data_IF_194343407669
#
_entry.id   IF_194343407669
#
_cell.length_a   1.000
_cell.length_b   1.000
_cell.length_c   1.000
_cell.angle_alpha   90.00
_cell.angle_beta   90.00
_cell.angle_gamma   90.00
#
_symmetry.space_group_name_H-M   'P 1'
#
loop_
_entity.id
_entity.type
_entity.pdbx_description
1 polymer ?
#
# COMPACT_ATOMS: atom_id res chain seq x y z
N UNK A 1 14.41 8.07 13.05
CA UNK A 1 12.70 7.85 13.29
C UNK A 1 11.43 9.09 12.89
N UNK A 2 12.67 10.32 13.62
CA UNK A 2 11.57 11.22 13.26
C UNK A 2 11.42 11.79 11.79
N UNK A 3 12.32 11.60 11.25
CA UNK A 3 12.03 11.98 9.13
C UNK A 3 11.38 11.07 9.13
N UNK A 4 11.40 9.76 9.62
CA UNK A 4 10.29 8.71 8.85
C UNK A 4 8.85 9.03 9.58
N UNK A 5 8.86 9.60 10.30
CA UNK A 5 7.42 10.10 10.79
C UNK A 5 7.11 11.74 10.13
N UNK A 6 8.08 12.62 9.97
CA UNK A 6 7.67 13.61 8.90
C UNK A 6 7.44 13.48 7.65
N UNK A 7 8.12 12.22 7.33
CA UNK A 7 7.90 11.72 5.93
C UNK A 7 6.41 11.47 5.70
N UNK A 8 6.36 10.61 6.28
CA UNK A 8 4.68 9.42 6.31
C UNK A 8 3.31 10.78 6.61
N UNK A 9 3.76 11.23 7.97
CA UNK A 9 2.54 11.35 8.37
C UNK A 9 2.14 12.98 7.61
N UNK A 10 3.49 13.78 7.81
CA UNK A 10 3.06 15.14 6.86
C UNK A 10 3.43 15.21 5.81
N UNK A 11 4.10 14.30 4.85
CA UNK A 11 4.45 14.74 3.79
C UNK A 11 5.68 15.66 3.04
N UNK A 12 6.53 15.17 4.28
CA UNK A 12 7.82 16.81 4.48
C UNK A 12 8.74 16.09 3.04
N UNK A 13 8.68 16.76 2.08
CA UNK A 13 9.58 16.54 0.88
C UNK A 13 10.95 16.54 1.64
N UNK A 14 11.39 17.59 2.51
CA UNK A 14 13.04 17.56 2.87
C UNK A 14 13.37 16.31 3.77
N UNK A 15 12.42 16.17 4.36
CA UNK A 15 13.04 14.31 5.15
C UNK A 15 13.08 13.30 3.78
N UNK A 16 12.12 13.74 3.12
CA UNK A 16 12.09 12.34 1.86
C UNK A 16 13.73 12.19 1.44
N UNK A 17 14.30 13.96 1.30
CA UNK A 17 15.77 13.97 0.40
C UNK A 17 17.02 13.58 1.33
N UNK A 18 16.71 14.06 2.57
CA UNK A 18 17.46 13.79 3.51
C UNK A 18 17.55 12.21 3.40
N UNK A 19 16.50 11.26 4.38
CA UNK A 19 16.36 9.98 3.68
C UNK A 19 17.62 9.35 2.59
N UNK A 20 17.21 10.08 1.65
CA UNK A 20 17.59 9.17 0.18
C UNK A 20 19.11 9.85 0.14
N UNK A 21 19.33 10.72 0.20
CA UNK A 21 20.74 11.14 0.72
C UNK A 21 21.81 10.36 1.66
N UNK A 22 20.67 10.04 2.89
CA UNK A 22 21.46 9.28 3.72
C UNK A 22 21.63 7.97 3.70
N UNK A 23 21.05 7.26 2.86
CA UNK A 23 21.27 5.70 2.51
C UNK A 23 22.09 5.36 1.16
N UNK A 24 22.05 6.45 0.20
CA UNK A 24 22.41 6.02 -1.25
C UNK A 24 23.20 7.16 -1.52
N UNK A 25 23.65 8.43 -0.78
CA UNK A 25 24.42 9.47 -1.22
C UNK A 25 24.00 10.51 -1.89
N UNK A 26 22.78 10.02 -2.73
CA UNK A 26 22.46 11.42 -3.07
C UNK A 26 20.81 10.93 -3.63
N UNK A 27 20.17 11.82 -3.82
CA UNK A 27 18.26 11.84 -4.45
C UNK A 27 18.17 10.58 -5.71
N UNK A 28 19.75 11.11 -6.91
CA UNK A 28 19.47 10.36 -7.79
C UNK A 28 19.69 8.84 -7.56
N UNK A 29 20.37 8.29 -6.76
CA UNK A 29 21.19 7.03 -6.41
C UNK A 29 19.65 6.69 -5.82
N UNK A 30 19.24 7.08 -4.88
CA UNK A 30 17.61 6.67 -4.11
C UNK A 30 16.59 6.43 -4.97
N UNK A 31 16.50 7.23 -5.73
CA UNK A 31 15.44 7.19 -7.23
C UNK A 31 15.92 6.05 -8.04
N UNK A 32 17.46 5.57 -8.57
CA UNK A 32 17.80 4.26 -8.97
C UNK A 32 17.31 2.99 -8.31
N UNK A 33 17.30 3.09 -6.65
CA UNK A 33 17.03 1.77 -6.10
C UNK A 33 15.68 1.92 -5.47
N UNK A 34 14.61 2.84 -5.71
CA UNK A 34 13.08 3.15 -6.02
C UNK A 34 13.22 1.98 -7.04
N UNK A 35 13.84 2.56 -8.14
CA UNK A 35 13.04 1.57 -9.38
C UNK A 35 13.51 0.59 -9.75
N UNK A 36 14.55 -0.34 -9.10
CA UNK A 36 15.18 -1.03 -8.91
C UNK A 36 14.12 -2.45 -8.46
N UNK A 37 13.74 -1.83 -6.71
CA UNK A 37 12.57 -2.42 -6.28
C UNK A 37 11.18 -2.22 -6.66
N UNK A 38 10.67 -1.36 -7.40
CA UNK A 38 9.42 -1.41 -8.15
C UNK A 38 9.73 -2.14 -9.09
N UNK A 39 10.71 -2.61 -10.23
CA UNK A 39 10.91 -3.65 -10.63
C UNK A 39 10.88 -5.42 -10.33
N UNK A 40 11.25 -5.39 -9.57
CA UNK A 40 11.62 -6.84 -8.26
C UNK A 40 10.05 -6.60 -7.60
N UNK A 41 8.94 -5.79 -7.59
CA UNK A 41 7.52 -5.47 -7.03
C UNK A 41 6.92 -6.20 -8.36
N UNK A 42 7.39 -5.86 -9.60
CA UNK A 42 6.47 -5.91 -10.57
C UNK A 42 5.87 -4.88 -10.66
N UNK A 43 6.32 -3.87 -10.83
CA UNK A 43 5.55 -2.58 -10.97
C UNK A 43 6.77 -1.91 -12.22
N UNK A 44 6.40 -2.59 -13.36
CA UNK A 44 6.65 -2.42 -14.78
C UNK A 44 6.38 -1.16 -15.03
N UNK A 45 5.70 -0.75 -14.84
CA UNK A 45 4.89 0.90 -15.58
C UNK A 45 5.23 2.00 -14.29
N UNK A 46 6.49 1.89 -13.72
CA UNK A 46 6.51 3.10 -12.85
C UNK A 46 8.27 3.61 -12.92
N UNK A 47 8.14 4.33 -12.78
CA UNK A 47 9.79 5.42 -12.83
C UNK A 47 9.80 6.09 -12.14
N UNK A 48 10.14 6.67 -11.09
CA UNK A 48 10.91 6.91 -10.01
C UNK A 48 12.39 7.87 -10.58
N UNK A 49 12.00 9.44 -10.28
CA UNK A 49 13.20 10.45 -10.30
C UNK A 49 13.35 11.32 -9.53
N UNK A 50 12.38 11.12 -8.25
CA UNK A 50 13.22 11.72 -7.06
C UNK A 50 12.15 11.09 -6.06
N UNK A 51 12.75 11.26 -4.90
CA UNK A 51 12.39 10.39 -3.63
C UNK A 51 10.78 11.17 -3.05
N UNK A 52 10.68 12.39 -3.39
CA UNK A 52 9.61 12.88 -2.39
C UNK A 52 8.26 13.02 -3.28
N UNK A 53 8.28 12.31 -4.30
CA UNK A 53 6.89 12.18 -5.29
C UNK A 53 6.66 13.88 -6.08
N UNK A 54 7.74 14.92 -5.42
CA UNK A 54 7.44 16.04 -6.61
C UNK A 54 7.42 15.85 -8.40
N UNK A 55 6.54 16.78 -9.00
CA UNK A 55 6.25 16.40 -10.44
C UNK A 55 7.55 17.13 -11.35
N UNK A 56 7.78 16.12 -11.71
CA UNK A 56 8.81 15.61 -13.09
C UNK A 56 8.42 14.52 -14.24
N UNK A 57 8.45 15.44 -15.70
CA UNK A 57 7.86 14.64 -16.52
C UNK A 57 8.03 13.03 -16.56
N UNK A 58 8.95 12.90 -16.54
CA UNK A 58 9.32 11.17 -16.71
C UNK A 58 9.08 10.44 -14.89
N UNK A 59 8.39 11.14 -14.34
CA UNK A 59 7.92 10.52 -12.68
C UNK A 59 6.45 9.93 -12.76
N UNK A 60 6.54 8.66 -13.25
CA UNK A 60 5.25 7.81 -13.62
C UNK A 60 4.93 6.79 -12.80
N UNK A 61 3.50 6.44 -12.57
CA UNK A 61 3.08 5.47 -11.91
C UNK A 61 2.04 4.77 -12.54
N UNK A 62 1.63 3.75 -12.73
CA UNK A 62 -0.10 3.14 -12.60
C UNK A 62 -0.97 3.33 -11.10
N UNK A 63 -2.07 3.39 -11.08
CA UNK A 63 -3.08 2.48 -10.21
C UNK A 63 -2.31 0.87 -9.81
N UNK A 64 -2.47 0.05 -10.58
CA UNK A 64 -1.95 -1.33 -10.53
C UNK A 64 -0.41 -1.51 -9.67
N UNK A 65 0.05 -0.30 -10.33
CA UNK A 65 1.75 -0.10 -9.78
C UNK A 65 1.95 -0.10 -8.49
N UNK A 66 1.06 0.95 -8.28
CA UNK A 66 1.03 1.78 -6.46
C UNK A 66 0.51 0.43 -5.92
N UNK A 67 -0.15 -0.36 -5.81
CA UNK A 67 -1.06 -0.98 -5.51
C UNK A 67 -0.04 -2.42 -5.06
N UNK A 68 0.91 -2.81 -6.39
CA UNK A 68 1.77 -3.59 -5.52
C UNK A 68 2.85 -3.28 -4.47
N UNK A 69 3.18 -1.68 -4.93
CA UNK A 69 4.06 -1.06 -3.89
C UNK A 69 3.17 -1.07 -2.77
N UNK A 70 2.21 -0.66 -1.97
CA UNK A 70 1.78 -0.67 -0.97
C UNK A 70 1.16 -1.72 -0.48
N UNK A 71 0.72 -2.80 -1.01
CA UNK A 71 0.82 -4.38 -0.70
C UNK A 71 2.60 -4.74 -0.11
N UNK A 72 3.48 -4.23 -0.55
CA UNK A 72 4.72 -4.33 0.08
C UNK A 72 4.70 -3.54 1.13
N UNK A 73 4.57 -2.23 1.39
CA UNK A 73 4.46 -1.10 2.03
C UNK A 73 3.58 -1.62 3.50
N UNK A 74 2.48 -2.50 3.42
CA UNK A 74 1.77 -2.70 4.53
C UNK A 74 1.96 -3.91 5.04
N UNK A 75 3.29 -4.60 4.79
CA UNK A 75 3.74 -5.54 5.54
C UNK A 75 5.05 -5.56 6.76
N UNK A 76 5.27 -3.95 6.26
CA UNK A 76 6.46 -3.49 7.58
C UNK A 76 5.34 -3.01 8.58
N UNK A 77 5.89 -3.08 9.87
CA UNK A 77 5.25 -2.93 11.06
C UNK A 77 5.48 -1.12 11.25
N UNK A 78 6.25 -1.15 11.20
CA UNK A 78 6.75 0.41 10.92
C UNK A 78 6.15 1.47 10.50
N UNK A 79 5.93 1.08 9.18
CA UNK A 79 5.08 1.72 7.96
C UNK A 79 3.81 2.06 8.27
N UNK A 80 3.25 0.66 8.76
CA UNK A 80 1.45 0.76 9.57
C UNK A 80 2.00 1.51 11.05
N UNK A 81 2.66 1.31 11.89
CA UNK A 81 2.59 1.83 12.61
C UNK A 81 2.20 3.39 12.43
N UNK A 82 3.29 4.56 11.88
CA UNK A 82 3.51 5.41 11.57
C UNK A 82 2.48 6.29 11.17
N UNK A 83 1.82 5.44 9.56
CA UNK A 83 0.79 5.75 9.03
C UNK A 83 -0.78 6.11 9.36
N UNK A 84 -0.69 5.19 10.47
CA UNK A 84 -1.89 5.04 11.64
C UNK A 84 -2.13 6.47 12.79
N UNK A 85 -1.03 7.27 12.82
CA UNK A 85 -0.58 8.19 13.81
C UNK A 85 -1.35 9.14 13.04
N UNK A 86 -2.00 10.51 13.83
CA UNK A 86 -3.18 11.86 13.34
C UNK A 86 -1.99 12.57 13.50
N UNK A 87 -1.17 12.62 14.34
CA UNK A 87 -0.34 13.33 14.89
C UNK A 87 1.17 12.69 15.45
N UNK A 88 1.84 13.60 15.29
CA UNK A 88 3.11 12.85 16.05
C UNK A 88 4.00 14.54 16.50
N UNK A 89 4.95 14.55 17.85
CA UNK A 89 5.48 15.53 17.89
C UNK A 89 6.81 15.20 18.25
N UNK A 90 7.52 16.13 17.19
CA UNK A 90 9.12 16.13 17.31
C UNK A 90 9.48 16.71 18.00
N UNK A 91 10.98 15.80 18.28
CA UNK A 91 12.09 16.51 18.91
C UNK A 91 12.08 18.38 18.66
N UNK A 92 12.36 19.26 20.13
CA UNK A 92 12.06 20.97 19.76
C UNK A 92 13.03 20.89 18.62
N UNK A 93 12.50 21.98 17.71
CA UNK A 93 13.72 22.70 16.73
C UNK A 93 14.66 23.11 17.37
N UNK A 94 16.05 23.17 16.90
CA UNK A 94 17.37 23.81 17.24
C UNK A 94 17.27 25.30 17.18
N UNK A 95 16.52 25.79 16.11
CA UNK A 95 16.28 27.07 15.46
C UNK A 95 14.97 27.83 16.65
N UNK A 96 13.99 27.75 16.98
CA UNK A 96 13.18 27.99 17.66
C UNK A 96 12.73 27.80 19.06
N UNK A 97 13.51 26.49 19.27
CA UNK A 97 13.07 26.25 20.62
C UNK A 97 12.03 25.28 20.96
N UNK A 98 11.08 25.43 20.18
CA UNK A 98 9.58 25.17 19.79
C UNK A 98 9.56 23.15 19.29
N UNK A 99 8.98 22.53 20.14
CA UNK A 99 8.34 21.55 19.29
C UNK A 99 7.70 21.37 18.16
N UNK A 100 8.13 20.53 17.12
CA UNK A 100 7.66 20.15 15.54
C UNK A 100 6.24 19.34 15.78
N UNK A 101 5.40 19.91 15.05
CA UNK A 101 4.24 19.08 14.71
C UNK A 101 4.02 18.42 13.45
N UNK A 102 4.14 17.11 13.46
CA UNK A 102 3.79 16.55 12.35
C UNK A 102 2.27 16.25 12.62
N UNK A 103 1.23 16.63 11.40
CA UNK A 103 -0.15 16.28 11.33
C UNK A 103 -0.81 15.69 10.19
N UNK A 104 -1.37 14.64 10.15
CA UNK A 104 -1.96 13.79 9.06
C UNK A 104 -2.90 14.63 8.59
N UNK A 105 -3.21 14.91 7.64
CA UNK A 105 -4.13 15.63 7.12
C UNK A 105 -5.19 14.18 6.01
N UNK A 106 -5.23 13.15 5.80
CA UNK A 106 -5.74 12.43 5.66
C UNK A 106 -7.27 12.41 6.31
N UNK A 107 -8.15 12.52 6.06
CA UNK A 107 -9.44 12.57 6.90
C UNK A 107 -10.23 10.85 7.10
N UNK A 108 -9.37 9.88 6.35
CA UNK A 108 -9.80 8.68 6.69
C UNK A 108 -9.42 8.13 7.67
N UNK A 109 -8.39 8.82 8.56
CA UNK A 109 -7.85 8.01 9.86
C UNK A 109 -8.53 8.61 10.87
N UNK A 110 -8.89 10.03 10.49
CA UNK A 110 -9.41 11.02 11.80
C UNK A 110 -10.46 10.35 12.55
N UNK A 111 -10.68 9.97 13.70
CA UNK A 111 -11.90 9.25 14.08
C UNK A 111 -13.03 10.42 14.59
N UNK A 112 -13.11 11.60 14.54
CA UNK A 112 -14.18 12.33 14.68
C UNK A 112 -14.20 13.17 12.84
N UNK A 113 -14.00 12.36 12.02
CA UNK A 113 -14.08 12.64 10.61
C UNK A 113 -15.27 11.77 9.84
N UNK A 114 -16.09 12.65 9.34
CA UNK A 114 -17.26 11.89 8.92
C UNK A 114 -16.94 10.83 7.44
N UNK A 115 -16.11 10.88 6.81
CA UNK A 115 -14.88 10.03 6.58
C UNK A 115 -14.04 8.77 6.79
N UNK A 116 -13.74 8.88 8.18
CA UNK A 116 -13.52 7.76 9.22
C UNK A 116 -13.81 6.31 8.67
N UNK A 117 -12.68 5.75 8.16
CA UNK A 117 -12.55 4.19 7.89
C UNK A 117 -12.16 3.38 8.64
N UNK A 118 -12.42 2.75 9.69
CA UNK A 118 -11.62 2.35 10.48
C UNK A 118 -10.91 0.71 9.88
N UNK A 119 -11.23 0.36 8.96
CA UNK A 119 -10.75 -0.79 8.15
C UNK A 119 -9.16 -0.38 7.93
N UNK A 120 -8.91 0.93 6.95
CA UNK A 120 -7.61 1.50 6.80
C UNK A 120 -6.33 1.52 8.25
N UNK A 121 -5.41 0.29 7.35
CA UNK A 121 -4.58 0.59 8.55
C UNK A 121 -2.99 1.14 7.88
N UNK A 122 -2.88 0.98 6.69
CA UNK A 122 -1.50 1.69 6.04
C UNK A 122 -2.04 2.73 4.81
N UNK A 123 -2.01 3.74 5.00
CA UNK A 123 -2.10 5.03 3.68
C UNK A 123 -1.30 6.03 3.31
N UNK A 124 -0.99 6.26 2.07
CA UNK A 124 -0.58 7.58 1.95
C UNK A 124 -1.40 8.66 0.74
N UNK A 125 -1.54 9.77 1.43
CA UNK A 125 -2.16 10.64 0.32
C UNK A 125 -0.90 11.53 -0.66
N UNK A 126 -1.18 11.77 -1.57
CA UNK A 126 -0.69 12.38 -2.69
C UNK A 126 -0.81 13.79 -3.09
N UNK A 127 -0.36 15.31 -3.77
CA UNK A 127 -1.13 15.69 -4.56
C UNK A 127 0.23 16.44 -5.20
N UNK A 128 0.08 16.82 -6.58
CA UNK A 128 0.80 17.86 -7.12
C UNK A 128 -0.08 18.64 -8.14
N UNK A 129 -0.14 19.64 -8.63
CA UNK A 129 -0.79 20.43 -9.62
C UNK A 129 -1.07 19.97 -11.02
N UNK A 130 -0.22 18.73 -10.97
CA UNK A 130 -0.59 17.99 -12.63
C UNK A 130 -1.23 16.29 -12.12
N UNK A 131 -0.47 16.18 -11.01
CA UNK A 131 -1.21 14.30 -10.64
C UNK A 131 -2.64 14.70 -10.14
N UNK A 132 -2.83 15.87 -9.37
CA UNK A 132 -4.20 16.20 -8.67
C UNK A 132 -3.93 15.80 -7.05
N UNK A 133 -5.10 15.10 -6.72
CA UNK A 133 -4.85 14.34 -5.47
C UNK A 133 -4.58 12.85 -5.95
N UNK A 134 -3.95 11.94 -5.05
CA UNK A 134 -4.02 10.74 -5.32
C UNK A 134 -3.73 9.77 -3.62
N UNK A 135 -3.89 8.50 -3.93
CA UNK A 135 -4.33 8.25 -2.34
C UNK A 135 -4.17 6.68 -2.81
N UNK A 136 -3.58 6.20 -1.70
CA UNK A 136 -3.01 4.28 -1.67
C UNK A 136 -3.41 3.77 -0.41
N UNK A 137 -4.02 3.02 -0.43
CA UNK A 137 -4.22 2.10 1.08
C UNK A 137 -4.35 0.72 1.39
N UNK A 138 -3.89 -0.01 2.12
CA UNK A 138 -4.32 -1.21 2.43
C UNK A 138 -5.63 -1.41 3.86
N UNK A 139 -6.49 -2.19 3.58
CA UNK A 139 -7.64 -1.56 4.23
C UNK A 139 -7.55 -3.69 4.78
N UNK A 140 -8.33 -3.50 5.85
CA UNK A 140 -8.50 -5.04 6.23
C UNK A 140 -10.04 -5.25 7.46
N UNK A 141 -10.36 -6.37 6.51
CA UNK A 141 -11.93 -6.70 7.33
C UNK A 141 -11.58 -7.94 7.73
N UNK A 142 -11.91 -8.98 9.22
CA UNK A 142 -11.55 -9.88 9.40
C UNK A 142 -9.87 -10.09 8.80
N UNK A 143 -10.25 -11.21 8.08
CA UNK A 143 -9.36 -12.06 7.88
C UNK A 143 -8.33 -11.33 6.30
N UNK A 144 -9.67 -10.97 5.59
CA UNK A 144 -9.39 -10.06 4.01
C UNK A 144 -8.60 -9.04 4.32
N UNK A 145 -7.42 -8.76 3.01
CA UNK A 145 -7.09 -7.63 2.99
C UNK A 145 -7.34 -6.97 1.79
N UNK A 146 -7.46 -6.01 1.61
CA UNK A 146 -7.55 -5.04 -0.25
C UNK A 146 -6.56 -4.03 0.07
N UNK A 147 -6.09 -3.82 -1.20
CA UNK A 147 -5.33 -2.51 -1.65
C UNK A 147 -6.68 -1.74 -2.46
N UNK A 148 -6.44 -0.25 -2.23
CA UNK A 148 -6.69 0.28 -2.80
C UNK A 148 -5.97 1.74 -3.55
N UNK A 149 -6.14 2.15 -4.97
CA UNK A 149 -5.20 2.78 -5.14
C UNK A 149 -6.49 3.98 -5.71
N UNK A 150 -6.12 5.30 -5.90
CA UNK A 150 -6.87 6.13 -6.46
C UNK A 150 -5.75 7.21 -7.24
N UNK A 151 -5.45 7.86 -8.20
CA UNK A 151 -5.30 8.74 -9.32
C UNK A 151 -6.05 9.83 -9.96
N UNK A 152 -5.64 10.96 -9.71
CA UNK A 152 -6.20 12.31 -10.40
C UNK A 152 -7.21 12.78 -10.38
N UNK A 153 -7.71 12.58 -8.94
CA UNK A 153 -8.69 13.20 -8.44
C UNK A 153 -8.76 14.61 -8.22
N UNK A 154 -10.01 15.32 -8.48
CA UNK A 154 -10.21 16.86 -8.93
C UNK A 154 -9.88 17.45 -7.14
N UNK A 155 -11.09 16.39 -6.03
CA UNK A 155 -10.80 17.04 -5.04
C UNK A 155 -11.12 15.87 -4.11
N UNK A 156 -10.48 16.00 -2.91
CA UNK A 156 -10.06 15.52 -1.28
C UNK A 156 -11.89 14.72 -1.29
N UNK A 157 -13.02 15.19 -1.14
CA UNK A 157 -13.99 14.81 -0.99
C UNK A 157 -14.69 13.57 -1.91
N UNK A 158 -14.31 13.46 -3.10
CA UNK A 158 -14.93 13.09 -4.17
C UNK A 158 -13.53 10.91 -3.85
N UNK A 159 -12.55 11.30 -3.71
CA UNK A 159 -11.79 10.25 -3.25
C UNK A 159 -11.99 9.97 -1.81
N UNK A 160 -12.30 10.32 -1.22
CA UNK A 160 -12.72 9.97 0.21
C UNK A 160 -14.24 9.67 -0.08
N UNK A 161 -14.82 9.58 -0.76
CA UNK A 161 -16.38 8.70 -0.59
C UNK A 161 -16.08 7.54 -1.59
N UNK A 162 -15.37 7.46 -2.75
CA UNK A 162 -14.89 6.80 -3.73
C UNK A 162 -13.78 5.63 -3.00
N UNK A 163 -13.32 5.74 -2.20
CA UNK A 163 -12.50 5.41 -0.96
C UNK A 163 -13.44 4.09 -0.36
N UNK A 164 -15.00 4.67 0.34
CA UNK A 164 -15.56 4.39 1.05
C UNK A 164 -16.04 3.44 0.48
N UNK A 165 -17.01 3.54 -0.79
CA UNK A 165 -17.76 2.97 -1.53
C UNK A 165 -16.88 1.68 -2.42
N UNK A 166 -15.71 2.13 -2.57
CA UNK A 166 -14.61 0.85 -3.40
C UNK A 166 -14.25 -0.33 -2.40
N UNK A 167 -13.94 0.09 -1.20
CA UNK A 167 -13.85 -0.57 0.02
C UNK A 167 -14.62 -1.27 0.39
N UNK A 168 -16.07 -0.86 0.64
CA UNK A 168 -17.08 -1.67 0.85
C UNK A 168 -17.45 -2.43 -0.40
N UNK A 169 -17.64 -2.25 -1.83
CA UNK A 169 -17.64 -2.85 -2.66
C UNK A 169 -16.84 -3.95 -2.65
N UNK A 170 -15.39 -3.60 -2.77
CA UNK A 170 -14.54 -5.23 -2.24
C UNK A 170 -15.03 -5.81 -1.14
N UNK A 171 -14.94 -5.40 -0.23
CA UNK A 171 -15.48 -6.35 0.95
C UNK A 171 -16.81 -7.09 1.31
N UNK A 172 -17.89 -6.71 0.48
CA UNK A 172 -19.01 -7.06 0.30
C UNK A 172 -19.31 -8.44 -0.74
N UNK A 173 -18.87 -7.75 -1.85
CA UNK A 173 -19.20 -8.67 -3.11
C UNK A 173 -17.90 -10.04 -3.83
N UNK A 174 -16.82 -9.99 -3.03
CA UNK A 174 -15.81 -11.00 -3.43
C UNK A 174 -15.26 -11.31 -1.98
N UNK A 175 -15.39 -12.51 -2.18
CA UNK A 175 -14.68 -13.63 -1.15
C UNK A 175 -13.11 -14.46 -1.31
N UNK A 176 -12.54 -14.14 -0.16
CA UNK A 176 -10.83 -15.36 -0.61
C UNK A 176 -11.82 -17.31 -0.09
N UNK A 177 -11.54 -17.53 -1.43
CA UNK A 177 -11.90 -19.41 -0.83
C UNK A 177 -11.20 -20.49 -1.12
N UNK A 178 -10.77 -20.79 -0.45
CA UNK A 178 -9.35 -21.67 -0.10
C UNK A 178 -10.18 -23.14 -0.60
N UNK A 179 -9.34 -23.61 -2.12
CA UNK A 179 -9.51 -24.60 -3.57
C UNK A 179 -9.05 -25.34 -2.54
N UNK A 180 -7.63 -25.87 -1.88
CA UNK A 180 -6.91 -26.59 -1.55
C UNK A 180 -5.99 -26.71 -0.27
N UNK A 181 -5.82 -27.46 0.38
CA UNK A 181 -4.95 -27.28 1.51
C UNK A 181 -3.64 -27.88 1.36
N UNK A 182 -2.46 -27.75 2.37
CA UNK A 182 -1.35 -28.16 2.12
C UNK A 182 -1.65 -30.18 2.35
N UNK A 183 -1.23 -30.35 1.39
CA UNK A 183 -1.67 -32.00 0.89
C UNK A 183 -1.95 -32.66 0.85
N UNK A 184 -3.40 -31.99 0.00
CA UNK A 184 -4.49 -32.83 -0.94
C UNK A 184 -4.15 -33.55 -2.20
N UNK A 185 -4.05 -34.27 -2.22
CA UNK A 185 -3.57 -35.05 -3.33
C UNK A 185 -4.60 -34.31 -4.77
N UNK A 186 -4.03 -33.92 -5.34
CA UNK A 186 -4.57 -33.43 -6.52
C UNK A 186 -4.56 -34.73 -8.17
N UNK A 187 -3.65 -35.14 -7.98
CA UNK A 187 -3.56 -36.18 -9.26
C UNK A 187 -2.52 -37.60 -8.66
N UNK A 188 -2.94 -38.81 -9.18
CA UNK A 188 -2.35 -39.68 -9.23
C UNK A 188 -1.68 -39.98 -9.90
N UNK A 189 -0.61 -40.74 -10.32
CA UNK A 189 0.29 -41.69 -11.22
C UNK A 189 0.75 -42.71 -10.76
N UNK A 190 -0.43 -43.68 -11.70
CA UNK A 190 -0.19 -45.36 -11.36
C UNK A 190 1.49 -45.07 -12.06
N UNK A 191 2.43 -45.75 -11.62
CA UNK A 191 3.83 -46.34 -12.23
C UNK A 191 3.62 -47.82 -12.39
N UNK A 192 3.35 -48.80 -11.69
CA UNK A 192 3.31 -50.04 -11.26
C UNK A 192 2.02 -50.74 -10.95
N UNK A 193 1.75 -51.98 -10.71
CA UNK A 193 0.70 -52.29 -10.08
C UNK A 193 0.76 -52.10 -8.47
N UNK A 194 2.09 -51.44 -7.81
CA UNK A 194 2.34 -51.52 -6.41
C UNK A 194 2.83 -50.14 -6.37
N UNK A 195 2.95 -48.92 -6.98
CA UNK A 195 3.75 -48.04 -7.08
C UNK A 195 2.95 -47.03 -7.12
N UNK A 196 2.67 -45.90 -6.86
CA UNK A 196 1.55 -44.76 -7.42
C UNK A 196 2.50 -43.35 -6.86
N UNK A 197 2.66 -42.56 -7.18
CA UNK A 197 2.89 -41.11 -7.57
C UNK A 197 2.18 -40.20 -7.10
N UNK A 198 1.61 -39.61 -5.94
CA UNK A 198 1.04 -38.98 -5.47
C UNK A 198 1.13 -37.01 -5.70
N UNK A 199 0.46 -36.35 -6.67
CA UNK A 199 1.03 -34.43 -6.82
C UNK A 199 0.25 -34.56 -5.88
N UNK A 200 0.80 -33.82 -4.73
CA UNK A 200 0.28 -33.29 -3.81
C UNK A 200 0.52 -31.43 -3.70
N UNK A 201 -0.69 -30.80 -2.79
CA UNK A 201 -0.49 -29.40 -2.94
C UNK A 201 0.78 -29.08 -1.70
N UNK A 202 1.70 -28.11 -2.08
CA UNK A 202 2.98 -27.75 -0.93
C UNK A 202 2.69 -26.64 0.18
N UNK A 203 1.32 -26.29 -0.20
CA UNK A 203 0.87 -25.44 0.64
C UNK A 203 -0.76 -24.85 0.66
N UNK A 204 -1.88 -24.22 1.09
CA UNK A 204 -2.83 -23.94 1.02
C UNK A 204 -3.04 -22.61 0.36
N UNK A 205 -3.84 -22.89 -1.03
CA UNK A 205 -3.87 -22.66 -2.59
C UNK A 205 -5.74 -21.77 -2.17
N UNK A 206 -5.34 -20.59 -2.39
CA UNK A 206 -6.71 -19.37 -1.61
C UNK A 206 -6.85 -18.40 -3.04
N UNK A 207 -7.88 -18.47 -4.05
CA UNK A 207 -8.39 -17.80 -4.61
C UNK A 207 -9.44 -16.83 -4.36
N UNK A 208 -9.79 -15.89 -4.42
CA UNK A 208 -10.55 -14.67 -4.92
C UNK A 208 -11.49 -14.97 -5.69
N UNK A 209 -13.45 -14.77 -5.30
CA UNK A 209 -13.97 -15.11 -6.44
C UNK A 209 -15.19 -13.87 -6.63
N UNK A 210 -15.94 -13.61 -7.06
CA UNK A 210 -17.03 -12.78 -6.93
C UNK A 210 -18.01 -13.96 -5.91
N UNK A 211 -18.81 -13.00 -5.18
CA UNK A 211 -19.72 -14.58 -4.23
C UNK A 211 -20.90 -14.74 -4.90
N UNK A 212 -21.28 -14.12 -6.10
CA UNK A 212 -22.11 -14.78 -6.64
C UNK A 212 -21.57 -15.44 -8.25
N UNK A 213 -19.80 -16.04 -7.94
CA UNK A 213 -19.61 -17.24 -8.59
C UNK A 213 -19.37 -18.21 -7.73
N UNK A 214 -19.25 -17.93 -6.23
CA UNK A 214 -19.09 -19.44 -5.11
C UNK A 214 -20.29 -20.39 -5.46
N UNK A 215 -21.23 -20.12 -5.79
CA UNK A 215 -22.25 -20.90 -6.21
C UNK A 215 -22.35 -21.68 -6.82
N UNK A 216 -21.23 -21.76 -7.97
CA UNK A 216 -21.03 -22.60 -8.60
C UNK A 216 -19.74 -23.86 -9.14
N UNK A 217 -19.16 -23.19 -7.83
CA UNK A 217 -17.74 -24.18 -7.61
C UNK A 217 -17.98 -25.20 -6.67
#
# INVERSE_FOLDING_TARGET
EELLNALLIQSANDAAVALAEHISGSEEKFANLMNERAEELGAKNTHFVNASGLFEDDHMTTPYDLALIMNAASKNPIIDEITKKTVYEMPKSIVSGEPIWANNNNQLIHQTSPYYNKDIFCNKTGYTTKSRHTFTCAAKRGDRKLILTLLGYDTKDQYYEDTKNLLDYGFDNFSLVKLYSKNDVVKEYYIDDKNTLSLVVPEDIYKTFKNSEIENL
#
